data_IF_010018693403
#
_entry.id   IF_010018693403
#
_cell.length_a   1.000
_cell.length_b   1.000
_cell.length_c   1.000
_cell.angle_alpha   90.00
_cell.angle_beta   90.00
_cell.angle_gamma   90.00
#
_symmetry.space_group_name_H-M   'P 1'
#
loop_
_entity.id
_entity.type
_entity.pdbx_description
1 polymer ?
#
# COMPACT_ATOMS: atom_id res chain seq x y z
N UNK A 1 0.70 -10.69 -7.00
CA UNK A 1 1.77 -10.22 -5.54
C UNK A 1 2.25 -10.69 -4.64
N UNK A 2 3.18 -11.05 -4.16
CA UNK A 2 3.72 -11.25 -2.77
C UNK A 2 2.36 -10.99 -1.48
N UNK A 3 2.31 -11.72 -0.41
CA UNK A 3 1.16 -11.40 0.37
C UNK A 3 1.71 -10.36 1.55
N UNK A 4 2.69 -10.14 1.93
CA UNK A 4 3.46 -8.96 2.59
C UNK A 4 3.78 -7.89 1.81
N UNK A 5 3.77 -8.07 0.51
CA UNK A 5 4.00 -6.33 -0.09
C UNK A 5 2.40 -6.09 -0.56
N UNK A 6 1.05 -6.69 -0.64
CA UNK A 6 -0.25 -6.66 -0.58
C UNK A 6 -0.35 -5.92 1.00
N UNK A 7 -0.04 -5.92 1.87
CA UNK A 7 -0.70 -6.04 3.13
C UNK A 7 0.09 -4.50 3.33
N UNK A 8 1.41 -4.27 2.50
CA UNK A 8 2.22 -3.03 3.42
C UNK A 8 1.83 -2.20 2.17
N UNK A 9 1.26 -2.48 1.09
CA UNK A 9 0.59 -1.51 -0.20
C UNK A 9 -1.03 -1.14 0.89
N UNK A 10 -1.91 -1.72 0.98
CA UNK A 10 -2.61 -1.42 2.27
C UNK A 10 -2.85 -1.12 3.34
N UNK A 11 -2.12 -1.00 3.57
CA UNK A 11 -1.91 -0.67 5.17
C UNK A 11 -1.06 1.04 4.75
N UNK A 12 -0.61 1.42 4.08
CA UNK A 12 0.21 2.30 3.59
C UNK A 12 -0.79 3.58 3.01
N UNK A 13 -2.12 2.53 1.99
CA UNK A 13 -2.86 3.83 1.51
C UNK A 13 -4.28 4.00 2.20
N UNK A 14 -4.56 2.95 2.96
CA UNK A 14 -5.50 3.44 4.00
C UNK A 14 -5.03 4.42 4.84
N UNK A 15 -3.75 4.63 5.38
CA UNK A 15 -3.09 5.49 6.50
C UNK A 15 -3.26 6.45 5.79
N UNK A 16 -2.62 7.10 4.02
CA UNK A 16 -2.92 7.96 3.25
C UNK A 16 -4.37 8.27 3.25
N UNK A 17 -5.62 7.75 3.45
CA UNK A 17 -6.67 8.66 3.28
C UNK A 17 -7.82 8.64 4.41
N UNK A 18 -6.64 9.05 5.95
CA UNK A 18 -6.79 8.85 6.96
C UNK A 18 -7.94 7.75 7.70
N UNK A 19 -8.26 6.23 7.14
CA UNK A 19 -8.98 5.62 7.61
C UNK A 19 -8.68 4.61 8.80
N UNK A 20 -8.75 5.22 9.72
CA UNK A 20 -8.40 4.15 10.89
C UNK A 20 -8.60 3.05 11.18
N UNK A 21 -10.28 2.77 11.18
CA UNK A 21 -10.53 1.53 10.47
C UNK A 21 -10.37 0.31 10.00
N UNK A 22 -10.26 0.88 8.85
CA UNK A 22 -9.79 0.32 7.35
C UNK A 22 -7.88 0.03 8.15
N UNK A 23 -7.43 0.45 8.57
CA UNK A 23 -5.41 0.54 8.89
C UNK A 23 -5.42 -0.77 10.09
N UNK A 24 -6.47 -0.47 10.76
CA UNK A 24 -6.86 -1.52 12.10
C UNK A 24 -6.87 -3.16 11.52
N UNK A 25 -8.24 -2.99 10.49
CA UNK A 25 -7.77 -3.93 10.01
C UNK A 25 -7.38 -5.18 8.93
N UNK A 26 -6.37 -4.16 7.97
CA UNK A 26 -5.36 -4.61 7.24
C UNK A 26 -4.27 -4.90 8.09
N UNK A 27 -4.05 -4.62 9.56
CA UNK A 27 -3.21 -5.18 9.97
C UNK A 27 -3.37 -6.51 10.72
N UNK A 28 -4.50 -6.78 11.35
CA UNK A 28 -5.19 -7.58 11.78
C UNK A 28 -4.79 -9.02 10.45
N UNK A 29 -5.90 -8.55 9.52
CA UNK A 29 -5.33 -9.45 8.41
C UNK A 29 -4.33 -9.63 8.05
N UNK A 30 -2.89 -8.72 8.27
CA UNK A 30 -2.01 -9.43 7.69
C UNK A 30 -1.38 -9.94 8.84
N UNK A 31 -1.39 -9.75 9.98
CA UNK A 31 -0.64 -10.82 10.71
C UNK A 31 -1.64 -11.94 10.90
N UNK A 32 -3.02 -12.58 10.49
CA UNK A 32 -3.27 -13.25 10.33
C UNK A 32 -2.83 -14.39 9.23
N UNK A 33 -2.39 -13.42 8.15
CA UNK A 33 -1.69 -13.97 6.76
C UNK A 33 0.03 -14.51 7.12
N UNK A 34 0.06 -14.54 7.90
CA UNK A 34 1.73 -14.41 8.49
C UNK A 34 3.05 -13.73 8.20
N UNK A 35 2.89 -12.35 7.86
CA UNK A 35 3.11 -10.92 8.11
C UNK A 35 4.02 -10.62 9.58
N UNK A 36 5.03 -10.29 9.49
CA UNK A 36 5.59 -10.12 10.41
C UNK A 36 5.43 -8.71 10.82
N UNK A 37 4.73 -8.99 12.56
CA UNK A 37 5.31 -7.64 13.42
C UNK A 37 5.76 -6.35 12.67
N UNK A 38 6.80 -6.78 12.93
CA UNK A 38 8.11 -5.64 12.41
C UNK A 38 7.83 -5.20 10.57
N UNK A 39 7.15 -6.07 9.77
CA UNK A 39 6.96 -5.37 8.73
C UNK A 39 5.96 -4.22 8.87
N UNK A 40 4.60 -4.92 9.06
CA UNK A 40 3.35 -4.31 9.37
C UNK A 40 3.72 -3.42 10.80
N UNK A 41 4.44 -3.33 11.38
CA UNK A 41 4.27 -1.81 12.04
C UNK A 41 5.28 -0.94 11.37
N UNK A 42 6.41 -1.47 10.45
CA UNK A 42 6.80 -0.66 9.74
C UNK A 42 6.17 0.51 8.66
N UNK A 43 5.27 -0.57 7.94
CA UNK A 43 3.78 -0.26 7.21
C UNK A 43 3.42 0.75 7.81
N UNK A 44 3.03 0.82 9.17
CA UNK A 44 2.27 1.54 9.85
C UNK A 44 3.04 2.90 10.23
N UNK A 45 4.51 2.84 10.84
CA UNK A 45 5.05 4.21 10.86
C UNK A 45 5.56 4.82 9.83
N UNK A 46 5.44 4.59 8.50
CA UNK A 46 5.78 5.25 7.14
C UNK A 46 7.10 4.74 7.20
N UNK A 47 7.60 3.68 6.80
CA UNK A 47 8.81 3.04 6.38
C UNK A 47 9.79 2.36 7.34
N UNK A 48 9.62 3.09 9.07
CA UNK A 48 10.63 2.49 9.84
C UNK A 48 10.62 1.00 9.73
N UNK A 49 12.11 0.49 9.29
CA UNK A 49 12.05 -1.30 9.69
C UNK A 49 11.72 -1.80 8.40
N UNK A 50 11.21 -1.00 7.03
CA UNK A 50 11.19 -1.89 5.72
C UNK A 50 12.32 -2.03 5.31
N UNK A 51 12.68 -3.67 4.24
CA UNK A 51 13.84 -2.90 2.96
C UNK A 51 13.75 -1.92 2.15
N UNK A 52 14.21 -2.02 1.28
CA UNK A 52 14.40 -1.40 0.09
C UNK A 52 13.23 -1.71 -0.78
N UNK A 53 12.84 -2.89 -1.25
CA UNK A 53 11.55 -3.22 -1.90
C UNK A 53 9.92 -2.96 -1.21
N UNK A 54 10.16 -3.21 0.19
CA UNK A 54 9.28 -2.79 0.39
C UNK A 54 8.61 -1.18 1.19
N UNK A 55 10.14 -0.35 1.50
CA UNK A 55 9.62 0.66 0.67
C UNK A 55 9.47 1.38 -0.58
N UNK A 56 9.78 1.02 -1.37
CA UNK A 56 8.99 1.32 -2.46
C UNK A 56 7.55 1.16 -2.84
N UNK A 57 7.48 -0.62 -2.26
CA UNK A 57 5.73 -0.42 -2.42
C UNK A 57 4.87 0.50 -1.71
N UNK A 58 5.56 0.56 -0.46
CA UNK A 58 4.76 1.75 0.92
C UNK A 58 5.04 2.77 -0.02
N UNK A 59 5.80 3.51 -0.70
CA UNK A 59 5.51 5.22 -0.57
C UNK A 59 4.74 5.06 -2.17
N UNK A 60 4.88 4.34 -3.18
CA UNK A 60 3.79 4.04 -4.31
C UNK A 60 2.60 4.02 -3.65
N UNK A 61 2.20 2.70 -2.85
CA UNK A 61 0.55 2.82 -2.92
C UNK A 61 0.07 4.00 -1.65
N UNK A 62 0.94 4.90 -1.06
CA UNK A 62 1.26 6.27 -0.45
C UNK A 62 0.59 7.46 -1.33
N UNK A 63 1.42 7.47 -2.49
CA UNK A 63 1.17 8.57 -3.28
C UNK A 63 -0.16 7.92 -4.29
N UNK A 64 -0.20 7.16 -4.99
CA UNK A 64 -1.44 6.91 -5.31
C UNK A 64 -2.78 7.19 -4.41
N UNK A 65 -2.69 6.64 -2.90
CA UNK A 65 -3.77 7.11 -2.51
C UNK A 65 -4.15 8.24 -1.86
N UNK A 66 -2.63 9.21 -1.73
CA UNK A 66 -3.33 10.56 -0.95
C UNK A 66 -3.25 11.45 -2.09
N UNK A 67 -2.93 11.01 -3.58
CA UNK A 67 -3.02 12.51 -4.96
C UNK A 67 -1.79 12.80 -4.25
N UNK A 68 -0.88 12.57 -4.22
CA UNK A 68 0.47 13.10 -4.22
C UNK A 68 1.55 12.70 -5.59
N UNK A 69 2.31 13.61 -5.52
CA UNK A 69 3.18 13.15 -6.39
C UNK A 69 3.97 12.26 -6.87
N UNK A 70 3.86 11.70 -7.66
CA UNK A 70 4.73 10.36 -7.59
C UNK A 70 6.22 10.47 -8.51
N UNK A 71 7.19 9.98 -7.58
CA UNK A 71 8.52 9.77 -7.88
C UNK A 71 8.42 8.90 -9.22
N UNK A 72 8.84 9.33 -10.49
CA UNK A 72 8.42 8.94 -11.97
C UNK A 72 9.37 7.90 -12.10
N UNK A 73 10.55 7.74 -11.31
CA UNK A 73 11.48 6.14 -10.83
C UNK A 73 11.17 5.42 -10.20
N UNK A 74 9.85 5.88 -9.58
CA UNK A 74 9.07 4.53 -8.60
C UNK A 74 8.77 3.55 -9.30
N UNK A 75 7.88 3.85 -10.12
CA UNK A 75 7.42 2.48 -10.94
C UNK A 75 8.27 1.99 -11.88
N UNK A 76 9.34 2.25 -12.61
CA UNK A 76 10.18 1.33 -12.90
C UNK A 76 11.20 0.66 -12.14
N UNK A 77 11.18 1.34 -10.74
CA UNK A 77 12.17 0.30 -10.10
C UNK A 77 11.35 -0.66 -9.56
N UNK A 78 10.61 -0.51 -8.46
CA UNK A 78 8.99 -1.57 -8.30
C UNK A 78 8.78 -2.93 -9.73
N UNK A 79 8.73 -2.57 -10.83
CA UNK A 79 8.16 -3.68 -11.79
C UNK A 79 10.03 -4.04 -11.76
N UNK A 80 11.08 -3.95 -11.69
CA UNK A 80 12.25 -4.51 -11.66
C UNK A 80 12.61 -5.44 -10.20
N UNK A 81 11.83 -5.41 -9.10
CA UNK A 81 11.85 -6.00 -7.88
C UNK A 81 10.87 -7.08 -7.66
N UNK A 82 9.34 -6.54 -8.20
CA UNK A 82 8.53 -7.45 -7.62
C UNK A 82 7.83 -8.36 -8.63
N UNK A 83 8.44 -8.29 -9.92
CA UNK A 83 7.50 -8.82 -11.13
C UNK A 83 6.49 -7.97 -11.71
N UNK A 84 5.72 -8.28 -12.85
CA UNK A 84 5.21 -7.72 -13.58
C UNK A 84 4.00 -7.31 -13.16
N UNK A 85 4.12 -5.93 -12.55
CA UNK A 85 3.21 -5.10 -12.00
C UNK A 85 1.97 -5.06 -12.39
N UNK A 86 2.12 -5.40 -13.41
CA UNK A 86 0.49 -5.64 -15.02
C UNK A 86 -0.36 -6.03 -14.52
N UNK A 87 -0.29 -7.03 -13.66
CA UNK A 87 -1.56 -7.68 -12.76
C UNK A 87 -2.33 -7.09 -11.49
N UNK A 88 -1.24 -6.16 -11.24
CA UNK A 88 -1.33 -5.39 -9.66
C UNK A 88 -2.07 -4.34 -9.54
N UNK A 89 -1.77 -3.65 -10.78
CA UNK A 89 -2.76 -2.14 -11.02
C UNK A 89 -4.20 -2.41 -10.17
N UNK A 90 -4.99 -3.56 -10.64
CA UNK A 90 -6.33 -4.08 -10.20
C UNK A 90 -6.28 -4.04 -8.27
N UNK A 91 -5.08 -4.28 -7.83
CA UNK A 91 -5.33 -4.14 -5.90
C UNK A 91 -5.42 -2.71 -5.59
N UNK A 92 -4.08 -2.60 -6.12
CA UNK A 92 -3.88 -0.78 -5.15
C UNK A 92 -5.16 0.44 -5.69
N UNK A 93 -5.67 0.22 -7.20
CA UNK A 93 -6.33 0.99 -7.95
C UNK A 93 -7.70 0.35 -7.27
N UNK A 94 -8.50 -1.01 -7.26
CA UNK A 94 -9.54 -0.94 -6.45
C UNK A 94 -10.08 -0.19 -4.90
N UNK A 95 -8.92 -0.40 -4.31
CA UNK A 95 -8.73 0.30 -3.04
C UNK A 95 -9.33 1.86 -3.36
N UNK A 96 -8.45 2.82 -4.28
CA UNK A 96 -8.59 3.89 -4.82
C UNK A 96 -10.44 3.98 -5.14
N UNK A 97 -10.65 3.04 -5.67
CA UNK A 97 -12.04 3.30 -6.78
C UNK A 97 -13.12 3.00 -5.84
N UNK A 98 -13.02 2.65 -4.32
CA UNK A 98 -13.69 2.89 -3.77
C UNK A 98 -14.08 4.01 -2.76
N UNK A 99 -13.10 4.38 -2.44
CA UNK A 99 -12.99 6.09 -1.87
C UNK A 99 -13.32 7.31 -2.67
N UNK A 100 -13.50 6.85 -4.07
CA UNK A 100 -13.60 8.07 -4.95
C UNK A 100 -14.87 7.87 -5.38
N UNK A 101 -15.56 6.18 -5.28
CA UNK A 101 -17.09 6.46 -5.59
C UNK A 101 -17.95 7.76 -4.61
N UNK A 102 -17.57 7.75 -3.15
CA UNK A 102 -18.17 8.52 -2.01
C UNK A 102 -18.29 10.21 -2.39
N UNK A 103 -17.20 10.38 -3.16
CA UNK A 103 -17.04 11.94 -3.14
C UNK A 103 -17.66 12.49 -4.48
N UNK A 104 -19.02 11.80 -5.34
CA UNK A 104 -19.79 12.45 -6.36
C UNK A 104 -21.16 11.84 -6.27
N UNK A 105 -21.55 11.98 -5.14
CA UNK A 105 -22.84 11.63 -4.31
C UNK A 105 -22.93 12.79 -3.63
N UNK A 106 -22.94 14.02 -3.72
CA UNK A 106 -23.37 15.45 -3.35
C UNK A 106 -23.61 16.21 -3.88
#
# INVERSE_FOLDING_TARGET
MPTEALFIAKIAAMRAQDCGPCTELNMKMALEAGVSDEVTQGALRGVKGLDAEQRDIHDYARGVAGIEELDPELLPRLCRGVGDVKSSQNSAVNIVSMGWQRHRRA
#
